data_IF_513827654996
#
_entry.id   IF_513827654996
#
_cell.length_a   1.000
_cell.length_b   1.000
_cell.length_c   1.000
_cell.angle_alpha   90.00
_cell.angle_beta   90.00
_cell.angle_gamma   90.00
#
_symmetry.space_group_name_H-M   'P 1'
#
loop_
_entity.id
_entity.type
_entity.pdbx_description
1 polymer ?
#
# COMPACT_ATOMS: atom_id res chain seq x y z
N UNK A 1 -21.63 -14.19 -6.66
CA UNK A 1 -22.24 -12.95 -7.59
C UNK A 1 -21.31 -12.09 -8.22
N UNK A 2 -21.60 -11.92 -9.38
CA UNK A 2 -20.17 -11.18 -10.08
C UNK A 2 -21.12 -9.20 -9.28
N UNK A 3 -19.32 -8.61 -9.35
CA UNK A 3 -19.79 -6.99 -9.50
C UNK A 3 -20.62 -6.42 -11.27
N UNK A 4 -21.41 -5.85 -10.98
CA UNK A 4 -21.78 -5.37 -11.95
C UNK A 4 -20.90 -4.58 -12.66
N UNK A 5 -20.67 -4.63 -13.98
CA UNK A 5 -20.14 -3.56 -15.08
C UNK A 5 -20.35 -2.21 -14.65
N UNK A 6 -19.35 -0.99 -14.65
CA UNK A 6 -19.25 -0.21 -14.10
C UNK A 6 -18.08 0.16 -13.79
N UNK A 7 -17.89 1.61 -12.96
CA UNK A 7 -16.92 2.45 -13.09
C UNK A 7 -16.60 3.00 -11.42
N UNK A 8 -16.20 2.15 -10.35
CA UNK A 8 -16.22 2.18 -9.03
C UNK A 8 -14.99 2.91 -8.60
N UNK A 9 -15.33 3.77 -7.46
CA UNK A 9 -14.21 4.33 -6.45
C UNK A 9 -13.69 4.01 -5.22
N UNK A 10 -12.91 4.01 -4.56
CA UNK A 10 -11.89 3.47 -3.33
C UNK A 10 -11.51 4.97 -2.87
N UNK A 11 -11.73 5.45 -1.96
CA UNK A 11 -11.37 6.27 -1.28
C UNK A 11 -11.60 6.44 0.24
N UNK A 12 -10.68 7.57 0.96
CA UNK A 12 -11.24 7.62 2.80
C UNK A 12 -12.70 8.95 2.04
N UNK A 13 -13.11 8.44 3.24
CA UNK A 13 -13.20 7.32 4.56
C UNK A 13 -13.86 6.11 4.24
N UNK A 14 -14.22 5.66 3.16
CA UNK A 14 -15.00 4.12 2.88
C UNK A 14 -14.02 3.17 2.72
N UNK A 15 -12.72 3.58 2.40
CA UNK A 15 -11.88 2.33 2.48
C UNK A 15 -10.16 3.65 2.71
N UNK A 16 -9.58 2.03 3.48
CA UNK A 16 -8.32 2.74 4.34
C UNK A 16 -7.21 1.74 3.40
N UNK A 17 -5.88 2.39 3.12
CA UNK A 17 -4.71 1.76 2.63
C UNK A 17 -3.94 2.20 4.01
N UNK A 18 -3.18 1.16 3.58
CA UNK A 18 -2.07 0.73 5.42
C UNK A 18 -0.70 0.43 4.73
N UNK A 19 0.06 0.54 5.31
CA UNK A 19 1.28 -0.14 4.71
C UNK A 19 2.22 -0.59 6.05
N UNK A 20 2.41 -1.92 6.37
CA UNK A 20 2.78 -2.86 7.75
C UNK A 20 4.74 -2.47 7.41
N UNK A 21 5.34 -2.39 7.92
CA UNK A 21 6.80 -2.53 8.50
C UNK A 21 7.41 -3.00 9.21
N UNK A 22 8.03 -3.69 8.51
CA UNK A 22 8.77 -5.00 10.06
C UNK A 22 10.13 -4.32 10.20
N UNK A 23 10.60 -4.33 11.32
CA UNK A 23 12.12 -4.06 11.76
C UNK A 23 13.21 -5.43 11.69
N UNK A 24 14.37 -4.84 11.14
CA UNK A 24 15.56 -5.75 11.59
C UNK A 24 16.57 -5.39 12.04
N UNK A 25 17.89 -6.37 11.88
CA UNK A 25 19.20 -6.12 12.07
C UNK A 25 19.27 -6.92 13.31
N UNK A 26 20.42 -5.97 14.07
CA UNK A 26 21.64 -6.53 15.69
C UNK A 26 20.40 -6.32 16.42
N UNK A 27 20.22 -4.28 16.08
CA UNK A 27 19.66 -4.29 17.44
C UNK A 27 18.26 -3.75 16.71
N UNK A 28 17.26 -4.56 16.55
CA UNK A 28 15.86 -4.82 15.87
C UNK A 28 15.15 -4.72 17.22
N UNK A 29 16.02 -5.46 18.59
CA UNK A 29 14.60 -5.41 19.71
C UNK A 29 14.24 -3.63 20.03
N UNK A 30 15.35 -2.50 19.96
CA UNK A 30 15.06 -0.97 19.62
C UNK A 30 14.47 -0.22 18.71
N UNK A 31 13.69 -1.08 17.73
CA UNK A 31 13.01 -0.82 16.59
C UNK A 31 11.63 -0.77 16.95
N UNK A 32 10.63 -0.42 15.97
CA UNK A 32 9.69 -1.06 15.90
C UNK A 32 9.00 -1.55 14.76
N UNK A 33 8.03 -2.28 14.27
CA UNK A 33 7.08 -2.48 13.19
C UNK A 33 6.19 -1.23 13.29
N UNK A 34 6.12 -0.90 11.68
CA UNK A 34 5.08 0.50 11.93
C UNK A 34 4.01 -0.12 10.95
N UNK A 35 2.46 0.35 11.47
CA UNK A 35 1.36 0.51 10.64
C UNK A 35 1.05 2.15 10.19
N UNK A 36 1.09 2.19 8.90
CA UNK A 36 1.40 3.66 8.49
C UNK A 36 -0.18 3.71 7.38
N UNK A 37 -1.00 4.11 7.66
CA UNK A 37 -1.59 5.07 6.86
C UNK A 37 -1.33 5.85 5.93
N UNK A 38 -1.86 5.77 4.56
CA UNK A 38 -1.76 6.95 3.78
C UNK A 38 -3.30 7.60 3.88
N UNK A 39 -3.14 9.02 3.68
CA UNK A 39 -4.23 9.74 4.66
C UNK A 39 -5.29 10.28 2.68
N UNK A 40 -4.38 10.47 1.88
CA UNK A 40 -4.73 11.10 0.75
C UNK A 40 -4.07 10.29 -0.48
N UNK A 41 -5.06 9.32 -0.83
CA UNK A 41 -5.42 8.28 -2.17
C UNK A 41 -6.79 8.29 -2.61
N UNK A 42 -6.67 7.63 -4.01
CA UNK A 42 -7.78 7.20 -4.74
C UNK A 42 -7.51 6.39 -5.12
N UNK A 43 -8.20 5.33 -5.64
CA UNK A 43 -8.52 4.17 -6.49
C UNK A 43 -9.48 4.12 -7.15
N UNK A 44 -9.68 3.65 -8.62
CA UNK A 44 -10.74 3.59 -9.50
C UNK A 44 -10.50 2.05 -10.06
N UNK A 45 -11.70 1.02 -10.13
CA UNK A 45 -12.09 0.08 -10.58
C UNK A 45 -13.35 0.11 -12.26
N UNK A 46 -12.66 0.33 -13.14
CA UNK A 46 -13.53 -0.33 -14.40
C UNK A 46 -13.57 -1.41 -14.82
N UNK A 47 -14.83 -2.10 -14.05
CA UNK A 47 -15.23 -3.56 -13.86
C UNK A 47 -15.83 -4.03 -15.59
N UNK A 48 -15.50 -4.55 -16.32
CA UNK A 48 -16.21 -4.84 -17.84
C UNK A 48 -16.56 -6.13 -17.90
N UNK A 49 -17.71 -5.98 -18.77
CA UNK A 49 -18.66 -7.13 -18.37
C UNK A 49 -18.04 -8.88 -18.75
N UNK A 50 -16.72 -8.82 -19.44
CA UNK A 50 -15.79 -9.47 -19.52
C UNK A 50 -14.11 -8.98 -18.52
N UNK A 51 -14.29 -9.68 -17.03
CA UNK A 51 -13.10 -9.07 -16.14
C UNK A 51 -11.81 -9.29 -16.25
N UNK A 52 -11.42 -10.09 -17.26
CA UNK A 52 -10.11 -9.82 -17.60
C UNK A 52 -10.00 -8.54 -18.61
N UNK A 53 -11.09 -7.71 -18.80
CA UNK A 53 -10.72 -6.35 -19.19
C UNK A 53 -10.71 -5.29 -18.54
N UNK A 54 -11.10 -5.29 -17.63
CA UNK A 54 -11.34 -4.55 -16.47
C UNK A 54 -9.83 -3.57 -15.86
N UNK A 55 -9.87 -2.82 -15.45
CA UNK A 55 -8.68 -1.92 -15.09
C UNK A 55 -8.71 -1.17 -14.16
N UNK A 56 -7.90 -1.35 -13.17
CA UNK A 56 -7.57 -0.80 -11.95
C UNK A 56 -6.69 0.33 -11.60
N UNK A 57 -6.82 1.27 -11.34
CA UNK A 57 -5.76 2.07 -11.23
C UNK A 57 -5.80 2.69 -9.53
N UNK A 58 -4.49 2.98 -9.27
CA UNK A 58 -4.33 4.23 -7.81
C UNK A 58 -3.46 5.35 -7.92
N UNK A 59 -4.10 6.40 -7.33
CA UNK A 59 -2.88 7.20 -7.05
C UNK A 59 -2.62 7.33 -5.43
N UNK A 60 -1.82 8.21 -5.21
CA UNK A 60 -1.79 8.28 -3.66
C UNK A 60 -0.46 9.91 -3.36
N UNK A 61 -1.06 10.11 -2.39
CA UNK A 61 0.18 11.35 -2.09
C UNK A 61 1.24 10.89 -1.29
N UNK A 62 2.83 10.82 -1.03
CA UNK A 62 3.84 10.10 -0.04
C UNK A 62 3.55 11.23 0.82
N UNK A 63 3.24 12.03 0.56
CA UNK A 63 3.38 13.13 1.72
C UNK A 63 2.44 13.02 2.88
N UNK A 64 0.94 12.03 2.64
CA UNK A 64 0.00 12.11 3.73
C UNK A 64 -0.23 10.78 4.18
N UNK A 65 1.20 10.53 4.68
CA UNK A 65 1.54 9.30 5.27
C UNK A 65 1.46 9.67 7.22
N UNK A 66 0.95 8.56 7.93
CA UNK A 66 0.80 9.11 8.69
C UNK A 66 0.55 7.74 9.52
N UNK A 67 1.98 7.83 10.93
CA UNK A 67 1.86 6.09 11.88
C UNK A 67 0.95 6.42 12.35
N UNK A 68 0.10 5.17 12.34
CA UNK A 68 -0.83 4.72 13.24
C UNK A 68 -0.58 4.11 14.57
N UNK A 69 0.15 2.88 14.50
CA UNK A 69 0.93 2.46 15.75
C UNK A 69 2.54 1.57 15.25
N UNK A 70 2.86 1.96 16.57
CA UNK A 70 4.50 0.89 16.34
C UNK A 70 4.17 -0.02 18.19
N UNK A 71 4.32 -1.31 17.05
CA UNK A 71 4.71 -2.04 18.15
C UNK A 71 6.14 -2.68 18.40
N UNK A 72 6.32 -3.28 19.37
CA UNK A 72 7.80 -3.32 20.12
C UNK A 72 8.79 -2.25 20.03
N UNK A 73 10.06 -2.71 20.09
CA UNK A 73 10.77 -1.66 21.03
C UNK A 73 10.84 -1.21 21.93
N UNK A 74 11.92 -0.11 22.73
CA UNK A 74 12.04 -0.21 24.19
C UNK A 74 10.93 0.46 24.56
N UNK A 75 10.22 1.61 24.05
CA UNK A 75 9.47 2.03 24.50
C UNK A 75 8.56 2.54 23.38
N UNK A 76 7.04 2.96 23.56
CA UNK A 76 6.30 3.33 23.17
C UNK A 76 6.08 4.58 22.47
N UNK A 77 5.93 4.54 20.84
CA UNK A 77 5.95 5.46 19.93
C UNK A 77 5.24 6.78 21.22
N UNK A 78 6.26 8.23 20.70
CA UNK A 78 5.56 9.17 21.37
C UNK A 78 4.60 10.33 19.82
N UNK A 79 4.00 11.12 19.60
CA UNK A 79 3.57 11.74 18.84
C UNK A 79 4.51 11.95 17.88
N UNK A 80 5.45 13.10 18.81
CA UNK A 80 6.94 13.40 18.34
C UNK A 80 7.78 12.58 17.11
N UNK A 81 8.10 11.09 18.09
CA UNK A 81 8.68 10.29 17.55
C UNK A 81 7.78 9.81 16.21
N UNK A 82 6.76 9.78 16.33
CA UNK A 82 5.98 9.48 14.66
C UNK A 82 5.72 10.49 13.63
N UNK A 83 5.66 11.60 14.12
CA UNK A 83 5.83 12.79 13.05
C UNK A 83 7.14 12.79 12.77
N UNK A 84 8.33 12.86 13.10
CA UNK A 84 10.17 12.18 12.83
C UNK A 84 9.87 11.49 11.62
N UNK A 85 9.19 10.13 12.07
CA UNK A 85 9.18 8.79 10.97
C UNK A 85 8.40 9.13 9.91
N UNK A 86 7.53 10.00 9.56
CA UNK A 86 6.78 10.55 8.89
C UNK A 86 7.69 11.25 7.95
N UNK A 87 8.16 12.25 8.04
CA UNK A 87 9.81 13.33 7.51
C UNK A 87 10.70 12.36 6.96
N UNK A 88 10.84 11.22 7.89
CA UNK A 88 12.42 10.56 7.47
C UNK A 88 11.67 9.81 5.95
N UNK A 89 10.33 9.08 5.90
CA UNK A 89 10.02 8.85 5.10
C UNK A 89 9.94 9.40 3.42
N UNK A 90 9.28 11.11 3.84
CA UNK A 90 9.29 11.68 3.30
C UNK A 90 10.73 12.50 2.50
N UNK A 91 11.56 12.59 3.07
CA UNK A 91 13.02 13.13 2.86
C UNK A 91 13.66 12.55 2.46
N UNK A 92 13.89 10.96 2.84
CA UNK A 92 14.99 10.43 2.50
C UNK A 92 14.63 8.98 2.17
N UNK A 93 13.38 8.65 1.90
CA UNK A 93 12.66 7.16 1.33
C UNK A 93 12.14 7.70 0.09
N UNK A 94 11.02 8.24 0.12
CA UNK A 94 10.09 8.63 -0.94
C UNK A 94 10.45 9.82 -1.89
N UNK A 95 10.81 10.92 -1.36
CA UNK A 95 11.54 12.55 -1.78
C UNK A 95 10.30 13.04 -2.39
N UNK A 96 9.21 12.93 -1.73
CA UNK A 96 7.87 13.71 -2.17
C UNK A 96 7.55 13.04 -3.89
N UNK A 97 8.07 11.97 -4.00
CA UNK A 97 7.56 11.31 -5.73
C UNK A 97 6.10 10.73 -5.60
N UNK A 98 5.02 11.00 -6.76
CA UNK A 98 4.36 10.52 -6.95
C UNK A 98 4.05 8.94 -6.70
N UNK A 99 2.68 8.13 -6.16
CA UNK A 99 2.44 6.89 -5.94
C UNK A 99 0.99 6.74 -6.86
N UNK A 100 1.51 5.76 -8.27
CA UNK A 100 0.74 5.39 -9.22
C UNK A 100 0.82 3.94 -9.20
N UNK A 101 -0.44 3.16 -9.30
CA UNK A 101 -0.68 1.73 -10.38
C UNK A 101 -1.65 2.24 -10.98
N UNK A 102 -0.99 1.25 -12.15
CA UNK A 102 -2.00 0.57 -13.24
C UNK A 102 -1.92 -0.89 -13.62
N UNK A 103 -3.25 -1.32 -13.10
CA UNK A 103 -3.39 -3.13 -13.82
C UNK A 103 -2.65 -3.31 -15.07
N UNK A 104 -1.91 -4.38 -15.54
CA UNK A 104 -1.63 -4.32 -16.94
C UNK A 104 -2.42 -5.75 -16.94
N UNK A 105 -3.21 -6.54 -16.13
CA UNK A 105 -4.19 -7.77 -16.17
C UNK A 105 -4.72 -8.13 -15.15
N UNK A 106 -5.98 -8.75 -14.87
CA UNK A 106 -7.00 -8.95 -13.90
C UNK A 106 -7.56 -10.04 -14.58
N UNK A 107 -6.90 -11.07 -13.82
CA UNK A 107 -7.54 -12.52 -14.32
C UNK A 107 -8.48 -13.28 -13.12
N UNK A 108 -9.61 -13.64 -13.48
CA UNK A 108 -10.58 -14.23 -12.46
C UNK A 108 -9.98 -15.19 -11.50
N UNK A 109 -10.57 -15.62 -10.21
CA UNK A 109 -9.91 -16.70 -9.70
C UNK A 109 -11.07 -16.79 -8.81
N UNK A 110 -11.89 -17.98 -9.59
CA UNK A 110 -13.64 -17.81 -8.84
C UNK A 110 -14.39 -16.77 -8.49
N UNK A 111 -15.45 -17.00 -7.87
CA UNK A 111 -16.42 -15.78 -7.83
C UNK A 111 -16.12 -14.49 -7.04
N UNK A 112 -15.26 -14.05 -6.08
CA UNK A 112 -15.20 -13.37 -5.33
C UNK A 112 -13.48 -12.88 -5.54
N UNK A 113 -12.25 -13.89 -6.12
CA UNK A 113 -10.98 -13.22 -6.14
C UNK A 113 -10.94 -12.90 -8.10
N UNK A 114 -9.52 -11.94 -7.61
CA UNK A 114 -9.11 -11.51 -8.80
C UNK A 114 -7.35 -11.63 -8.54
N UNK A 115 -6.95 -11.73 -9.47
CA UNK A 115 -5.35 -11.87 -9.21
C UNK A 115 -4.95 -10.87 -10.50
N UNK A 116 -4.75 -9.75 -9.96
CA UNK A 116 -4.02 -8.43 -10.56
C UNK A 116 -2.51 -8.44 -10.69
N UNK A 117 -2.43 -8.23 -12.47
CA UNK A 117 -0.93 -7.45 -12.48
C UNK A 117 -0.91 -6.01 -12.73
N UNK A 118 0.57 -4.94 -12.13
CA UNK A 118 0.13 -4.16 -12.84
C UNK A 118 1.50 -3.03 -12.52
N UNK A 119 1.44 -2.00 -13.28
CA UNK A 119 2.97 -1.44 -13.03
C UNK A 119 2.61 -0.54 -11.66
N UNK A 120 3.69 -0.40 -10.76
CA UNK A 120 3.61 0.32 -9.35
C UNK A 120 5.06 1.18 -10.47
N UNK A 121 4.50 2.84 -10.32
CA UNK A 121 5.42 3.79 -9.76
C UNK A 121 5.63 4.20 -8.80
N UNK A 122 6.95 4.23 -7.52
CA UNK A 122 7.07 4.27 -6.53
C UNK A 122 8.65 4.98 -6.37
N UNK A 123 8.98 5.79 -5.66
CA UNK A 123 10.17 7.10 -5.48
C UNK A 123 10.98 6.90 -6.92
N UNK A 124 10.34 7.58 -8.50
CA UNK A 124 10.95 7.50 -9.62
C UNK A 124 11.34 6.11 -10.28
N UNK A 125 10.91 4.91 -9.54
CA UNK A 125 11.12 4.06 -10.03
C UNK A 125 10.41 2.99 -10.73
N UNK A 126 9.88 2.61 -11.96
CA UNK A 126 8.40 1.64 -11.93
C UNK A 126 9.00 0.51 -12.03
N UNK A 127 8.07 -0.78 -11.63
CA UNK A 127 7.98 -2.59 -11.19
C UNK A 127 6.90 -2.77 -11.28
N UNK A 128 6.72 -4.22 -11.82
CA UNK A 128 5.65 -4.97 -11.49
C UNK A 128 5.27 -5.54 -10.24
N UNK A 129 4.20 -5.04 -9.71
CA UNK A 129 3.35 -6.12 -8.63
C UNK A 129 2.68 -6.87 -9.10
N UNK A 130 2.25 -8.04 -8.49
CA UNK A 130 1.32 -9.15 -8.46
C UNK A 130 0.68 -9.20 -7.05
N UNK A 131 -0.49 -9.14 -6.68
CA UNK A 131 -1.51 -9.08 -6.22
C UNK A 131 -3.03 -10.02 -5.93
N UNK A 132 -3.61 -10.64 -5.06
CA UNK A 132 -4.66 -10.82 -5.08
C UNK A 132 -5.82 -9.65 -5.03
N UNK A 133 -6.86 -9.74 -5.29
CA UNK A 133 -8.09 -8.70 -4.73
C UNK A 133 -9.43 -9.78 -4.42
N UNK A 134 -9.61 -9.46 -3.34
CA UNK A 134 -11.36 -9.87 -3.06
C UNK A 134 -12.24 -8.72 -3.24
N UNK A 135 -13.42 -9.13 -3.82
CA UNK A 135 -14.78 -8.23 -3.79
C UNK A 135 -15.80 -9.10 -3.60
N UNK A 136 -16.23 -8.75 -2.58
CA UNK A 136 -17.65 -9.68 -1.94
C UNK A 136 -18.69 -9.07 -2.57
N UNK A 137 -19.81 -10.02 -2.34
CA UNK A 137 -21.13 -9.56 -3.26
C UNK A 137 -21.60 -8.37 -2.18
N UNK A 138 -21.42 -8.07 -1.09
CA UNK A 138 -21.43 -6.63 -0.55
C UNK A 138 -20.87 -5.70 -0.55
N UNK A 139 -20.10 -5.59 -1.71
CA UNK A 139 -18.86 -4.92 -2.37
C UNK A 139 -17.78 -4.24 -1.61
N UNK A 140 -17.36 -5.31 0.09
CA UNK A 140 -16.56 -5.23 -0.02
C UNK A 140 -15.09 -5.68 -0.61
N UNK A 141 -14.59 -4.69 -0.31
CA UNK A 141 -12.50 -4.74 -1.00
C UNK A 141 -11.82 -5.22 -0.03
N UNK A 142 -10.98 -5.92 -0.32
CA UNK A 142 -9.72 -6.19 0.42
C UNK A 142 -8.63 -7.13 -0.37
N UNK A 143 -7.46 -6.41 0.07
CA UNK A 143 -6.20 -7.30 -0.81
C UNK A 143 -4.72 -6.28 -0.37
N UNK A 144 -3.70 -7.42 -0.58
CA UNK A 144 -2.69 -7.13 -0.09
C UNK A 144 -1.47 -7.57 -0.87
N UNK A 145 -0.31 -6.45 -1.36
CA UNK A 145 0.59 -6.54 -2.03
C UNK A 145 1.86 -6.60 -1.11
N UNK A 146 2.77 -7.58 -1.21
CA UNK A 146 4.51 -7.10 -0.87
C UNK A 146 4.88 -6.42 -1.51
N UNK A 147 5.95 -5.33 -1.38
CA UNK A 147 6.55 -4.74 -1.97
C UNK A 147 7.87 -4.35 -1.34
N UNK A 148 8.79 -5.42 -2.53
CA UNK A 148 10.37 -5.31 -2.09
C UNK A 148 10.95 -3.99 -2.87
N UNK A 149 11.09 -2.95 -1.59
CA UNK A 149 11.77 -1.78 -1.63
C UNK A 149 12.80 -1.50 -2.86
N UNK A 150 13.84 -2.67 -2.89
CA UNK A 150 15.15 -2.28 -3.66
C UNK A 150 14.36 -3.03 -4.76
N UNK A 151 13.68 -2.95 -5.05
CA UNK A 151 13.26 -3.16 -7.14
C UNK A 151 13.04 -1.69 -7.39
N UNK A 152 12.35 -0.77 -6.61
CA UNK A 152 12.58 0.70 -6.84
C UNK A 152 13.58 1.32 -7.00
N UNK A 153 14.92 0.52 -6.12
CA UNK A 153 15.69 1.89 -6.12
C UNK A 153 15.55 2.19 -5.08
N UNK A 154 14.70 2.00 -4.07
CA UNK A 154 14.90 2.46 -2.71
C UNK A 154 15.65 1.67 -1.84
N UNK A 155 16.47 2.69 -0.69
CA UNK A 155 17.66 1.83 0.06
C UNK A 155 16.60 1.71 1.12
N UNK A 156 16.81 0.50 1.55
CA UNK A 156 15.89 0.36 3.22
C UNK A 156 16.39 1.15 4.61
N UNK A 157 15.67 2.27 5.04
CA UNK A 157 16.36 2.88 6.30
C UNK A 157 17.01 2.06 6.69
N UNK A 158 18.11 2.75 7.44
CA UNK A 158 19.00 2.37 8.26
C UNK A 158 18.72 3.04 9.69
N UNK A 159 19.16 2.64 10.61
CA UNK A 159 20.17 3.64 11.72
C UNK A 159 20.85 2.96 12.93
N UNK A 160 21.75 3.37 13.85
CA UNK A 160 22.86 3.12 14.69
C UNK A 160 23.61 2.55 13.68
N UNK A 161 24.00 2.95 12.97
CA UNK A 161 25.62 2.97 12.44
C UNK A 161 25.15 1.15 11.10
N UNK A 162 23.62 1.11 10.65
CA UNK A 162 22.83 -0.31 10.06
C UNK A 162 22.81 -1.51 11.19
N UNK A 163 22.91 -1.19 12.01
CA UNK A 163 22.58 -2.37 13.52
C UNK A 163 20.89 -2.29 13.47
N UNK A 164 20.31 -1.15 13.12
CA UNK A 164 18.68 -0.90 13.13
C UNK A 164 18.40 -0.83 12.42
N UNK A 165 17.47 -1.58 11.42
CA UNK A 165 17.05 -1.77 9.40
C UNK A 165 15.81 -1.96 9.40
N UNK A 166 14.97 -1.07 8.59
CA UNK A 166 13.52 -1.45 8.19
C UNK A 166 13.96 -2.51 7.14
N UNK A 167 13.19 -4.10 6.89
CA UNK A 167 13.22 -4.77 6.06
C UNK A 167 12.68 -4.52 4.59
N UNK A 168 13.23 -4.88 3.97
CA UNK A 168 12.95 -4.94 2.36
C UNK A 168 12.04 -5.04 1.83
N UNK A 169 11.19 -5.94 1.99
CA UNK A 169 9.83 -5.94 2.10
C UNK A 169 8.72 -5.19 3.33
N UNK A 170 8.26 -4.88 2.34
CA UNK A 170 6.79 -4.00 3.08
C UNK A 170 5.32 -4.29 3.02
N UNK A 171 4.41 -4.85 3.55
CA UNK A 171 3.02 -5.13 3.19
C UNK A 171 2.18 -3.98 2.75
N UNK A 172 1.78 -3.81 1.48
CA UNK A 172 0.40 -2.49 1.96
C UNK A 172 -1.08 -3.32 1.65
N UNK A 173 -1.43 -2.99 2.45
CA UNK A 173 -2.91 -3.87 2.98
C UNK A 173 -4.16 -2.50 2.03
N UNK A 174 -5.14 -2.98 0.99
CA UNK A 174 -6.06 -2.72 1.00
C UNK A 174 -7.67 -3.28 1.66
N UNK A 175 -8.09 -1.98 2.62
CA UNK A 175 -9.72 -2.48 2.77
C UNK A 175 -10.84 -1.22 2.60
N UNK A 176 -12.00 -1.83 2.23
CA UNK A 176 -12.84 -0.79 2.02
C UNK A 176 -14.33 -1.41 1.43
N UNK A 177 -14.70 -0.38 1.17
CA UNK A 177 -16.08 -0.86 0.04
C UNK A 177 -16.47 -0.06 -1.18
N UNK A 178 -16.56 -0.77 -1.97
CA UNK A 178 -16.94 -0.06 -3.14
C UNK A 178 -18.15 0.86 -3.38
N UNK A 179 -17.88 1.97 -3.97
CA UNK A 179 -18.66 3.24 -4.19
C UNK A 179 -19.22 2.33 -5.57
N UNK A 180 -20.93 2.49 -5.63
CA UNK A 180 -21.54 2.14 -6.90
C UNK A 180 -21.40 3.52 -7.76
N UNK A 181 -21.32 3.12 -9.25
CA UNK A 181 -21.20 4.18 -10.00
C UNK A 181 -21.81 5.33 -9.88
N UNK A 182 -21.64 6.68 -9.88
CA UNK A 182 -22.65 7.41 -9.57
C UNK A 182 -23.31 7.51 -11.23
#
# INVERSE_FOLDING_TARGET
MSIAPGTYALEPPQARLTIRTVKGGAASKAGHNLVIEVQTWGATAQIAPDPAHSVLELTADSRSFKVLEGTGGVKPLSESDKAGIVQTVNDKVLKGAPITFRSTAVRPDGDDRFHVTGDLELANGVSLIAFDLRIGDDGRVSGAATIRQTEWGIKPYTALFGALKVADEVDVVLEGTLQPPG
#
